data_IF_266343706303
#
_entry.id   IF_266343706303
#
_cell.length_a   1.000
_cell.length_b   1.000
_cell.length_c   1.000
_cell.angle_alpha   90.00
_cell.angle_beta   90.00
_cell.angle_gamma   90.00
#
_symmetry.space_group_name_H-M   'P 1'
#
loop_
_entity.id
_entity.type
_entity.pdbx_description
1 polymer ?
#
# COMPACT_ATOMS: atom_id res chain seq x y z
N UNK A 1 2.58 -1.36 -12.44
CA UNK A 1 2.12 -0.13 -13.18
C UNK A 1 1.78 0.68 -11.96
N UNK A 2 0.86 1.00 -11.24
CA UNK A 2 0.97 2.51 -10.34
C UNK A 2 -0.61 2.00 -9.89
N UNK A 3 -0.51 2.86 -8.39
CA UNK A 3 -1.35 2.87 -7.58
C UNK A 3 -2.07 3.53 -8.22
N UNK A 4 -3.88 2.91 -8.33
CA UNK A 4 -4.83 4.21 -8.64
C UNK A 4 -5.79 3.95 -7.33
N UNK A 5 -5.62 5.56 -7.88
CA UNK A 5 -7.08 6.37 -6.78
C UNK A 5 -8.17 6.66 -7.57
N UNK A 6 -9.14 6.59 -7.03
CA UNK A 6 -10.63 6.43 -6.95
C UNK A 6 -11.11 6.84 -6.42
N UNK A 7 -12.59 7.70 -6.69
CA UNK A 7 -13.54 7.69 -5.70
C UNK A 7 -14.58 6.95 -5.93
N UNK A 8 -15.39 6.78 -4.90
CA UNK A 8 -16.04 6.14 -4.68
C UNK A 8 -17.26 6.13 -5.54
N UNK A 9 -18.01 5.34 -6.18
CA UNK A 9 -19.28 5.32 -7.29
C UNK A 9 -20.70 5.43 -6.85
N UNK A 10 -21.03 5.15 -5.24
CA UNK A 10 -21.93 5.12 -4.76
C UNK A 10 -21.77 7.07 -3.84
N UNK A 11 -22.26 8.02 -4.30
CA UNK A 11 -21.72 9.06 -3.33
C UNK A 11 -23.08 9.73 -3.48
N UNK A 12 -24.34 10.17 -2.92
CA UNK A 12 -25.57 10.75 -2.95
C UNK A 12 -24.88 12.28 -2.72
N UNK A 13 -25.42 12.79 -3.85
CA UNK A 13 -24.76 14.36 -3.59
C UNK A 13 -25.60 14.78 -2.43
N UNK A 14 -27.11 14.54 -1.97
CA UNK A 14 -27.82 15.04 -0.88
C UNK A 14 -26.67 14.83 0.42
N UNK A 15 -25.94 13.73 0.33
CA UNK A 15 -25.39 13.24 1.97
C UNK A 15 -23.68 14.39 1.80
N UNK A 16 -23.42 14.74 0.77
CA UNK A 16 -22.00 15.77 0.69
C UNK A 16 -22.79 17.09 1.24
N UNK A 17 -23.83 17.49 -0.15
CA UNK A 17 -24.35 18.59 0.11
C UNK A 17 -25.04 19.38 1.89
N UNK A 18 -25.44 18.09 2.34
CA UNK A 18 -26.03 17.69 3.75
C UNK A 18 -24.89 18.07 5.03
N UNK A 19 -23.85 17.30 4.76
CA UNK A 19 -22.39 17.60 5.49
C UNK A 19 -21.52 18.68 5.64
N UNK A 20 -21.32 18.92 3.93
CA UNK A 20 -20.35 20.41 3.58
C UNK A 20 -21.05 21.30 4.27
N UNK A 21 -22.57 22.07 4.07
CA UNK A 21 -23.49 22.98 4.58
C UNK A 21 -23.47 22.35 6.39
N UNK A 22 -23.64 21.54 6.54
CA UNK A 22 -23.67 21.33 8.11
C UNK A 22 -22.24 22.11 9.19
N UNK A 23 -21.41 21.14 8.50
CA UNK A 23 -19.85 21.90 9.05
C UNK A 23 -19.75 23.28 8.34
N UNK A 24 -19.80 23.77 7.86
CA UNK A 24 -20.19 25.10 7.12
C UNK A 24 -20.39 26.07 7.99
N UNK A 25 -21.66 25.82 8.91
CA UNK A 25 -22.31 26.60 9.96
C UNK A 25 -21.13 26.60 10.87
N UNK A 26 -20.43 25.59 11.42
CA UNK A 26 -19.34 25.31 12.20
C UNK A 26 -18.18 26.24 11.64
N UNK A 27 -18.19 26.77 10.71
CA UNK A 27 -16.66 27.15 10.30
C UNK A 27 -15.50 26.33 9.74
N UNK A 28 -16.13 25.38 9.20
CA UNK A 28 -15.53 24.58 8.48
C UNK A 28 -15.18 24.56 6.91
N UNK A 29 -14.50 24.65 5.79
CA UNK A 29 -14.65 24.48 4.78
C UNK A 29 -14.38 23.66 3.90
N UNK A 30 -14.94 23.28 2.98
CA UNK A 30 -15.13 21.82 2.17
C UNK A 30 -14.07 22.07 0.98
N UNK A 31 -13.14 20.90 0.87
CA UNK A 31 -12.08 21.05 0.34
C UNK A 31 -12.46 19.84 -1.34
N UNK A 32 -12.11 20.21 -2.95
CA UNK A 32 -11.98 19.21 -3.40
C UNK A 32 -11.19 18.04 -3.07
N UNK A 33 -9.70 18.50 -3.22
CA UNK A 33 -8.54 17.39 -2.63
C UNK A 33 -8.01 17.35 -1.44
N UNK A 34 -8.29 15.56 -0.96
CA UNK A 34 -7.90 15.47 0.51
C UNK A 34 -6.09 15.41 0.54
N UNK A 35 -5.31 15.48 -0.56
CA UNK A 35 -3.57 15.47 -0.15
C UNK A 35 -3.59 16.87 -0.50
N UNK A 36 -4.43 17.67 -0.74
CA UNK A 36 -3.60 19.34 -0.72
C UNK A 36 -3.37 19.46 0.82
N UNK A 37 -2.65 20.78 0.91
CA UNK A 37 -2.12 21.31 2.08
C UNK A 37 -3.24 21.93 3.10
N UNK A 38 -4.55 21.24 3.91
CA UNK A 38 -5.41 21.59 4.51
C UNK A 38 -5.14 20.25 5.81
N UNK A 39 -5.23 21.39 6.81
CA UNK A 39 -5.03 20.83 8.38
C UNK A 39 -6.27 20.13 8.37
N UNK A 40 -7.45 20.86 8.16
CA UNK A 40 -9.23 20.44 8.39
C UNK A 40 -9.77 21.08 7.50
N UNK A 41 -11.16 20.55 7.60
CA UNK A 41 -12.21 20.51 7.05
C UNK A 41 -13.13 19.59 6.09
N UNK A 42 -14.01 19.38 5.30
CA UNK A 42 -14.87 18.80 4.63
C UNK A 42 -13.88 18.00 3.52
N UNK A 43 -13.93 17.27 2.98
CA UNK A 43 -13.03 16.64 2.35
C UNK A 43 -13.76 15.26 1.67
N UNK A 44 -13.94 15.61 0.12
CA UNK A 44 -14.34 14.15 -0.66
C UNK A 44 -13.82 13.48 -0.96
N UNK A 45 -13.82 11.73 0.02
CA UNK A 45 -12.30 10.83 0.62
C UNK A 45 -11.88 10.18 -0.74
N UNK A 46 -11.23 9.85 -1.29
CA UNK A 46 -10.83 9.48 -2.29
C UNK A 46 -9.74 7.79 -1.99
N UNK A 47 -10.21 6.73 -2.57
CA UNK A 47 -9.96 5.63 -2.17
C UNK A 47 -8.67 4.84 -2.91
N UNK A 48 -7.93 4.01 -2.46
CA UNK A 48 -7.05 2.99 -3.47
C UNK A 48 -7.73 2.04 -4.15
N UNK A 49 -8.29 2.47 -5.38
CA UNK A 49 -9.47 1.98 -6.13
C UNK A 49 -9.17 1.99 -7.28
N UNK A 50 -9.75 0.50 -8.01
CA UNK A 50 -9.51 0.28 -9.80
C UNK A 50 -10.60 0.42 -10.17
N UNK A 51 -11.67 1.17 -10.95
CA UNK A 51 -12.94 0.83 -11.32
C UNK A 51 -13.95 0.12 -9.92
N UNK A 52 -13.97 1.26 -8.71
CA UNK A 52 -14.50 0.34 -7.79
C UNK A 52 -14.47 -0.90 -7.14
N UNK A 53 -12.64 -1.62 -7.52
CA UNK A 53 -12.25 -2.36 -6.76
C UNK A 53 -11.23 -1.96 -5.62
N UNK A 54 -10.72 -2.31 -4.88
CA UNK A 54 -9.26 -2.14 -4.08
C UNK A 54 -8.78 -2.71 -5.10
N UNK A 55 -7.22 -1.74 -5.02
CA UNK A 55 -6.04 -1.83 -6.01
C UNK A 55 -5.33 -1.72 -4.50
N UNK A 56 -4.62 -3.31 -4.39
CA UNK A 56 -3.87 -3.33 -3.49
C UNK A 56 -2.25 -3.03 -4.51
N UNK A 57 -1.47 -3.04 -3.15
CA UNK A 57 -0.08 -2.74 -3.31
C UNK A 57 0.56 -4.09 -4.42
N UNK A 58 0.00 -5.34 -4.20
CA UNK A 58 0.47 -6.75 -4.92
C UNK A 58 -0.17 -6.35 -6.33
N UNK A 59 -1.62 -5.99 -6.29
CA UNK A 59 -2.13 -5.51 -8.25
C UNK A 59 -1.36 -4.39 -8.71
N UNK A 60 -1.10 -3.36 -8.08
CA UNK A 60 -0.70 -2.16 -8.22
C UNK A 60 0.97 -2.37 -8.52
N UNK A 61 1.95 -2.97 -8.00
CA UNK A 61 3.41 -3.12 -8.23
C UNK A 61 4.00 -4.58 -8.57
N UNK A 62 3.21 -5.31 -7.99
CA UNK A 62 3.20 -7.09 -8.15
C UNK A 62 3.07 -7.40 -9.56
N UNK A 63 1.21 -7.40 -9.81
CA UNK A 63 0.74 -8.81 -10.63
C UNK A 63 1.06 -8.61 -12.10
N UNK A 64 1.11 -6.90 -12.68
CA UNK A 64 1.74 -6.58 -13.57
C UNK A 64 3.08 -6.89 -14.15
N UNK A 65 3.89 -7.64 -13.03
CA UNK A 65 5.63 -7.76 -13.51
C UNK A 65 6.09 -8.90 -13.13
N UNK A 66 5.30 -9.70 -12.58
CA UNK A 66 5.58 -11.00 -12.17
C UNK A 66 5.59 -11.77 -12.81
N UNK A 67 6.19 -11.57 -14.12
CA UNK A 67 6.78 -12.60 -15.09
C UNK A 67 8.55 -12.05 -15.51
N UNK A 68 8.69 -10.56 -14.71
CA UNK A 68 9.98 -10.65 -15.21
C UNK A 68 11.27 -11.48 -14.59
N UNK A 69 12.37 -12.28 -15.44
CA UNK A 69 13.00 -13.32 -14.96
C UNK A 69 13.99 -12.64 -13.97
N UNK A 70 13.89 -11.38 -13.31
CA UNK A 70 15.05 -10.71 -12.41
C UNK A 70 14.21 -11.06 -10.96
N UNK A 71 12.89 -10.92 -10.98
CA UNK A 71 12.00 -10.83 -9.86
C UNK A 71 11.64 -12.17 -9.75
N UNK A 72 11.57 -12.91 -8.18
CA UNK A 72 11.05 -13.58 -7.43
C UNK A 72 10.65 -13.81 -6.65
N UNK A 73 9.31 -14.25 -6.58
CA UNK A 73 8.22 -13.98 -5.44
C UNK A 73 7.75 -15.22 -5.19
N UNK A 74 8.16 -15.61 -3.57
CA UNK A 74 7.91 -17.07 -2.89
C UNK A 74 6.89 -16.43 -1.69
N UNK A 75 5.85 -17.48 -2.21
CA UNK A 75 4.31 -17.05 -0.95
C UNK A 75 5.05 -17.69 -0.05
N UNK A 76 4.21 -17.78 1.48
CA UNK A 76 3.58 -18.94 2.21
C UNK A 76 5.15 -18.92 2.74
N UNK A 77 6.10 -18.26 3.07
CA UNK A 77 7.77 -18.16 2.97
C UNK A 77 8.24 -16.85 4.27
N UNK A 78 7.63 -17.30 6.08
CA UNK A 78 8.03 -16.21 7.03
C UNK A 78 9.48 -16.37 6.78
N UNK A 79 9.94 -15.35 6.76
CA UNK A 79 11.79 -15.11 7.17
C UNK A 79 11.44 -14.86 8.72
N UNK A 80 12.53 -15.53 9.20
CA UNK A 80 12.48 -15.76 10.96
C UNK A 80 13.59 -15.04 11.17
N UNK A 81 14.87 -15.12 10.28
CA UNK A 81 16.45 -14.61 10.84
C UNK A 81 16.42 -14.11 10.01
N UNK A 82 17.77 -12.54 10.09
CA UNK A 82 18.37 -12.44 9.04
C UNK A 82 19.92 -12.50 9.43
N UNK A 83 20.81 -12.94 8.66
CA UNK A 83 21.80 -13.99 8.50
C UNK A 83 23.35 -12.90 8.78
N UNK A 84 23.47 -12.49 9.72
CA UNK A 84 24.40 -11.42 9.81
C UNK A 84 26.41 -12.34 10.39
N UNK A 85 27.14 -11.62 9.35
CA UNK A 85 28.88 -12.30 9.38
C UNK A 85 29.00 -11.19 10.91
N UNK A 86 30.14 -11.59 11.32
CA UNK A 86 31.40 -11.43 12.15
C UNK A 86 31.56 -9.70 12.25
N UNK A 87 31.26 -9.67 10.64
CA UNK A 87 32.07 -7.69 10.39
C UNK A 87 30.84 -7.19 10.48
N UNK A 88 29.52 -7.87 11.23
CA UNK A 88 28.08 -6.78 10.91
C UNK A 88 27.50 -6.79 9.60
N UNK A 89 27.87 -7.85 8.47
CA UNK A 89 27.20 -7.51 7.44
C UNK A 89 26.10 -8.28 7.34
N UNK A 90 25.02 -7.99 7.05
CA UNK A 90 23.95 -8.92 6.44
C UNK A 90 24.11 -10.13 4.95
N UNK A 91 23.86 -11.22 4.98
CA UNK A 91 24.70 -11.74 3.98
C UNK A 91 23.61 -12.76 3.34
N UNK A 92 22.67 -12.87 4.09
CA UNK A 92 21.26 -13.76 4.01
C UNK A 92 19.76 -13.88 4.58
N UNK A 93 18.82 -14.87 4.55
CA UNK A 93 17.33 -14.66 5.48
C UNK A 93 17.44 -15.86 5.23
N UNK A 94 16.89 -16.48 6.58
CA UNK A 94 16.49 -18.04 6.84
C UNK A 94 15.28 -17.62 6.98
N UNK A 95 14.42 -18.65 6.16
CA UNK A 95 12.77 -18.51 5.72
C UNK A 95 12.11 -19.68 6.42
N UNK A 96 11.21 -20.11 6.63
CA UNK A 96 10.27 -21.63 6.87
C UNK A 96 8.85 -21.66 5.75
N UNK A 97 9.21 -22.28 5.20
CA UNK A 97 8.73 -22.69 3.80
C UNK A 97 8.34 -24.18 4.10
N UNK A 98 6.96 -25.05 3.94
CA UNK A 98 6.44 -26.03 3.43
C UNK A 98 7.33 -26.97 4.46
N UNK A 99 7.42 -26.46 6.06
CA UNK A 99 7.21 -27.16 6.99
C UNK A 99 9.02 -27.46 6.76
N UNK A 100 9.85 -26.59 6.00
CA UNK A 100 11.40 -26.93 6.33
C UNK A 100 11.75 -25.29 6.50
N UNK A 101 13.16 -25.31 6.78
CA UNK A 101 13.95 -24.11 7.06
C UNK A 101 14.98 -23.94 6.03
N UNK A 102 14.60 -22.79 5.52
CA UNK A 102 15.71 -22.38 4.04
C UNK A 102 16.17 -21.50 4.32
N UNK A 103 17.58 -21.52 3.67
CA UNK A 103 18.26 -20.52 3.94
C UNK A 103 18.68 -19.56 2.31
N UNK A 104 18.58 -18.22 2.22
CA UNK A 104 18.45 -17.59 1.08
C UNK A 104 19.83 -16.91 1.39
N UNK A 105 20.67 -16.54 0.23
CA UNK A 105 21.64 -15.88 0.15
C UNK A 105 21.77 -14.47 -0.65
N UNK A 106 22.24 -13.43 0.17
CA UNK A 106 21.91 -12.04 -0.85
C UNK A 106 23.30 -11.33 -1.07
N UNK A 107 23.51 -10.85 -2.21
CA UNK A 107 24.82 -10.44 -2.69
C UNK A 107 24.88 -9.06 -2.50
N UNK A 108 23.93 -8.19 -1.89
CA UNK A 108 24.09 -6.96 -1.67
C UNK A 108 23.08 -6.57 -0.38
N UNK A 109 22.11 -6.25 -0.27
CA UNK A 109 21.12 -5.78 0.69
C UNK A 109 19.68 -6.85 1.15
N UNK A 110 19.98 -6.86 1.91
CA UNK A 110 18.43 -7.31 3.29
C UNK A 110 17.52 -6.20 3.15
N UNK A 111 16.09 -6.06 2.45
CA UNK A 111 15.21 -4.81 2.92
C UNK A 111 14.21 -5.50 3.70
N UNK A 112 14.08 -5.24 4.51
CA UNK A 112 12.78 -5.14 5.81
C UNK A 112 11.45 -4.66 5.70
#
# INVERSE_FOLDING_TARGET
GYLKIDSFKDNPTFLNDLMSNGYGQLGYQTFSDINAQHEEGVFMVQGTLDNGRRCSTAKAFLHEFQARPNLKISKHSMVHKVLISDNNTAYGVELFKAGRIIRVEVTKEVIL
#
